data_IF_487881291574
#
_entry.id   IF_487881291574
#
_cell.length_a   1.000
_cell.length_b   1.000
_cell.length_c   1.000
_cell.angle_alpha   90.00
_cell.angle_beta   90.00
_cell.angle_gamma   90.00
#
_symmetry.space_group_name_H-M   'P 1'
#
loop_
_entity.id
_entity.type
_entity.pdbx_description
1 polymer ?
#
# COMPACT_ATOMS: atom_id res chain seq x y z
N UNK A 1 -7.28 26.25 17.90
CA UNK A 1 -6.12 27.08 18.03
C UNK A 1 -4.83 27.31 19.23
N UNK A 2 -6.08 27.04 20.31
CA UNK A 2 -4.83 26.63 21.94
C UNK A 2 -4.22 25.68 21.71
N UNK A 3 -5.01 24.47 21.26
CA UNK A 3 -4.06 23.11 21.24
C UNK A 3 -2.56 23.28 20.35
N UNK A 4 -2.66 23.89 19.32
CA UNK A 4 -1.42 24.31 18.43
C UNK A 4 -0.32 25.56 18.45
N UNK A 5 -1.24 26.52 19.13
CA UNK A 5 0.11 27.28 20.12
C UNK A 5 0.75 26.53 20.86
N UNK A 6 0.13 25.86 22.41
CA UNK A 6 0.96 24.83 22.91
C UNK A 6 1.71 23.99 22.45
N UNK A 7 1.70 22.98 21.31
CA UNK A 7 2.12 22.41 20.76
C UNK A 7 3.75 22.86 19.76
N UNK A 8 3.26 23.93 19.03
CA UNK A 8 4.60 25.15 18.54
C UNK A 8 5.59 25.34 20.12
N UNK A 9 5.11 25.66 21.37
CA UNK A 9 6.17 26.02 22.30
C UNK A 9 6.47 25.16 22.74
N UNK A 10 6.14 23.67 22.83
CA UNK A 10 6.61 22.49 23.61
C UNK A 10 7.74 22.19 22.62
N UNK A 11 7.02 22.34 21.32
CA UNK A 11 8.73 22.14 20.13
C UNK A 11 9.37 22.71 19.85
N UNK A 12 9.52 24.20 19.99
CA UNK A 12 10.39 24.99 20.85
C UNK A 12 11.64 25.00 21.65
N UNK A 13 10.88 24.73 22.49
CA UNK A 13 11.39 24.39 24.27
C UNK A 13 12.06 23.23 23.66
N UNK A 14 11.79 22.31 23.18
CA UNK A 14 12.61 21.02 22.82
C UNK A 14 13.65 21.02 21.70
N UNK A 15 13.73 22.47 20.87
CA UNK A 15 14.06 22.30 19.55
C UNK A 15 14.20 21.42 18.90
N UNK A 16 13.09 20.68 18.78
CA UNK A 16 12.50 19.83 17.45
C UNK A 16 11.67 20.05 16.55
N UNK A 17 11.60 19.91 15.56
CA UNK A 17 10.97 19.96 13.91
C UNK A 17 10.56 18.60 13.19
N UNK A 18 9.28 18.97 12.95
CA UNK A 18 8.51 17.53 12.32
C UNK A 18 8.90 18.00 10.50
N UNK A 19 8.95 16.91 9.95
CA UNK A 19 8.83 16.87 8.10
C UNK A 19 7.61 17.89 8.10
N UNK A 20 6.44 18.47 8.20
CA UNK A 20 5.80 19.43 7.87
C UNK A 20 6.01 21.09 7.93
N UNK A 21 6.98 21.02 9.54
CA UNK A 21 7.91 22.36 9.85
C UNK A 21 8.52 22.74 8.83
N UNK A 22 9.86 21.55 8.05
CA UNK A 22 10.64 21.86 6.99
C UNK A 22 10.00 22.05 5.61
N UNK A 23 8.39 22.13 5.15
CA UNK A 23 8.22 22.02 4.26
C UNK A 23 7.87 23.72 4.67
N UNK A 24 6.15 23.98 5.53
CA UNK A 24 6.10 25.49 5.83
C UNK A 24 7.08 26.28 6.38
N UNK A 25 8.28 25.69 6.68
CA UNK A 25 9.70 27.02 6.63
C UNK A 25 10.28 27.38 5.80
N UNK A 26 10.66 26.50 4.54
CA UNK A 26 10.85 26.39 3.21
C UNK A 26 10.18 27.36 2.67
N UNK A 27 8.51 27.09 2.67
CA UNK A 27 7.62 27.49 1.72
C UNK A 27 7.79 29.38 2.33
N UNK A 28 8.12 29.57 3.56
CA UNK A 28 8.18 31.28 4.52
C UNK A 28 9.09 31.46 4.02
N UNK A 29 10.17 31.00 3.92
CA UNK A 29 11.57 31.67 3.70
C UNK A 29 11.75 32.17 1.77
N UNK A 30 11.19 31.06 1.35
CA UNK A 30 10.94 31.57 -0.52
C UNK A 30 9.96 32.64 -0.37
N UNK A 31 8.96 32.99 0.41
CA UNK A 31 8.26 33.54 0.13
C UNK A 31 8.94 35.32 0.81
N UNK A 32 9.57 35.10 1.71
CA UNK A 32 9.84 36.84 2.37
C UNK A 32 11.59 36.70 1.80
N UNK A 33 12.08 36.07 1.11
CA UNK A 33 13.30 36.33 0.61
C UNK A 33 13.80 36.10 -0.94
N UNK A 34 13.39 37.57 -1.69
CA UNK A 34 14.01 37.17 -3.11
C UNK A 34 14.99 36.96 -2.99
N UNK A 35 16.15 37.50 -2.74
CA UNK A 35 17.11 36.55 -3.28
C UNK A 35 17.71 35.15 -2.97
N UNK A 36 17.08 34.12 -2.00
CA UNK A 36 17.17 32.97 -2.28
C UNK A 36 16.53 32.33 -3.05
N UNK A 37 15.03 32.78 -3.35
CA UNK A 37 14.33 32.28 -4.13
C UNK A 37 15.20 32.51 -5.49
N UNK A 38 15.74 33.44 -5.97
CA UNK A 38 16.16 33.83 -7.49
C UNK A 38 17.57 32.93 -7.34
N UNK A 39 18.63 32.33 -6.58
CA UNK A 39 19.58 31.93 -6.19
C UNK A 39 19.31 30.21 -6.29
N UNK A 40 18.05 29.88 -6.10
CA UNK A 40 17.51 28.63 -6.45
C UNK A 40 16.85 28.47 -7.48
N UNK A 41 16.06 29.26 -8.58
CA UNK A 41 15.50 29.36 -9.72
C UNK A 41 17.09 29.38 -10.89
N UNK A 42 18.04 30.03 -10.44
CA UNK A 42 19.03 29.73 -11.08
C UNK A 42 20.33 28.97 -10.88
N UNK A 43 20.24 28.56 -9.66
CA UNK A 43 20.79 27.21 -9.49
C UNK A 43 20.43 26.03 -9.86
N UNK A 44 19.41 25.55 -9.96
CA UNK A 44 18.82 24.08 -10.68
C UNK A 44 18.41 24.14 -12.26
N UNK A 45 19.31 23.80 -13.13
CA UNK A 45 19.43 23.51 -14.39
C UNK A 45 18.02 22.76 -14.73
N UNK A 46 17.57 21.52 -13.78
CA UNK A 46 16.48 20.56 -13.88
C UNK A 46 16.02 20.44 -12.77
N UNK A 47 14.78 20.67 -12.88
CA UNK A 47 14.02 20.07 -11.59
C UNK A 47 13.10 18.73 -11.87
N UNK A 48 13.81 17.30 -11.64
CA UNK A 48 12.55 16.28 -11.77
C UNK A 48 12.04 16.02 -10.64
N UNK A 49 10.87 15.59 -10.92
CA UNK A 49 9.79 15.13 -9.68
C UNK A 49 9.87 13.51 -10.03
N UNK A 50 9.77 12.60 -9.30
CA UNK A 50 8.94 11.24 -9.58
C UNK A 50 7.55 11.17 -8.79
N UNK A 51 6.81 10.11 -9.32
CA UNK A 51 5.50 9.79 -8.52
C UNK A 51 5.07 11.11 -8.25
N UNK A 52 4.89 12.00 -9.01
CA UNK A 52 4.53 13.17 -9.03
C UNK A 52 3.06 13.56 -8.67
N UNK A 53 1.92 11.89 -9.13
CA UNK A 53 0.34 11.97 -8.67
C UNK A 53 0.69 11.58 -6.95
N UNK A 54 1.49 11.83 -6.25
CA UNK A 54 1.58 11.79 -4.59
C UNK A 54 1.95 13.01 -4.14
N UNK A 55 2.45 14.38 -4.89
CA UNK A 55 2.28 15.28 -4.73
C UNK A 55 1.12 16.06 -3.70
N UNK A 56 1.53 16.93 -2.83
CA UNK A 56 0.27 17.55 -2.13
C UNK A 56 0.80 19.07 -2.52
N UNK A 57 -0.31 20.08 -1.93
CA UNK A 57 -0.29 21.43 -2.86
C UNK A 57 0.70 21.78 -1.78
N UNK A 58 1.17 21.96 -0.72
CA UNK A 58 2.28 22.84 -0.68
C UNK A 58 4.00 22.63 -0.80
N UNK A 59 3.92 20.90 -1.23
CA UNK A 59 5.22 20.31 -2.01
C UNK A 59 5.08 21.28 -3.41
N UNK A 60 3.97 21.09 -4.43
CA UNK A 60 3.68 21.66 -5.36
C UNK A 60 4.16 23.25 -5.68
N UNK A 61 3.69 23.98 -4.48
CA UNK A 61 3.96 25.41 -4.06
C UNK A 61 5.68 25.54 -3.97
N UNK A 62 6.34 24.96 -3.26
CA UNK A 62 7.46 25.22 -3.34
C UNK A 62 8.36 24.53 -4.64
N UNK A 63 8.03 23.95 -5.21
CA UNK A 63 8.59 23.59 -6.61
C UNK A 63 7.94 24.71 -7.46
N UNK A 64 7.22 24.94 -7.59
CA UNK A 64 6.89 26.20 -8.31
C UNK A 64 7.15 27.16 -7.85
N UNK A 65 7.48 27.87 -7.22
CA UNK A 65 8.45 28.90 -6.58
C UNK A 65 9.60 28.78 -6.72
N UNK A 66 10.36 27.82 -6.96
CA UNK A 66 11.76 27.50 -7.10
C UNK A 66 12.32 27.25 -8.58
N UNK A 67 11.17 26.90 -9.73
CA UNK A 67 11.39 26.73 -10.83
C UNK A 67 10.92 27.87 -11.81
N UNK A 68 12.21 28.16 -12.89
CA UNK A 68 11.58 28.83 -13.85
C UNK A 68 10.73 29.17 -14.82
N UNK A 69 10.05 29.79 -15.04
CA UNK A 69 9.15 30.10 -15.75
C UNK A 69 9.80 30.03 -17.21
N UNK A 70 10.09 30.67 -17.73
CA UNK A 70 10.85 30.91 -19.21
C UNK A 70 12.10 31.12 -19.53
N UNK A 71 12.81 30.25 -20.22
CA UNK A 71 12.29 28.60 -20.01
C UNK A 71 12.29 27.96 -18.98
N UNK A 72 10.65 27.15 -19.25
CA UNK A 72 10.64 26.20 -17.88
C UNK A 72 11.63 25.42 -17.70
N UNK A 73 11.74 25.12 -16.46
CA UNK A 73 12.90 23.78 -16.14
C UNK A 73 12.35 22.53 -15.08
N UNK A 74 11.00 22.08 -15.49
CA UNK A 74 10.59 21.25 -14.44
C UNK A 74 9.82 20.20 -15.52
N UNK A 75 10.77 18.93 -14.89
CA UNK A 75 9.97 17.65 -15.68
C UNK A 75 9.34 16.68 -14.47
N UNK A 76 8.32 16.59 -14.56
CA UNK A 76 7.69 15.47 -13.66
C UNK A 76 7.15 14.07 -14.35
N UNK A 77 7.20 13.28 -13.69
CA UNK A 77 6.69 11.86 -14.13
C UNK A 77 5.63 11.20 -13.22
N UNK A 78 5.15 11.03 -13.70
CA UNK A 78 3.59 9.84 -12.83
C UNK A 78 2.53 9.33 -13.24
N UNK A 79 1.66 8.21 -12.50
CA UNK A 79 0.49 7.99 -13.12
C UNK A 79 -0.34 8.03 -12.06
N UNK A 80 -1.72 8.86 -12.50
CA UNK A 80 -2.77 8.87 -11.49
C UNK A 80 -3.18 7.35 -11.24
N UNK A 81 -3.14 6.67 -11.72
CA UNK A 81 -3.81 5.10 -11.40
C UNK A 81 -3.43 4.47 -10.44
N UNK A 82 -1.76 4.95 -10.18
CA UNK A 82 -1.23 4.51 -8.97
C UNK A 82 -1.22 5.86 -7.44
N UNK A 83 -2.39 6.78 -7.86
CA UNK A 83 -2.44 7.71 -6.74
C UNK A 83 -3.27 6.63 -5.08
N UNK A 84 -2.25 6.43 -4.09
CA UNK A 84 -2.55 5.74 -3.51
C UNK A 84 -2.36 6.45 -1.76
N UNK A 85 -1.73 7.81 -1.99
CA UNK A 85 -1.40 8.55 -0.94
C UNK A 85 -2.10 9.74 -0.42
N UNK A 86 -3.85 9.68 -0.74
CA UNK A 86 -4.51 10.63 -0.38
C UNK A 86 -4.50 11.08 1.29
N UNK A 87 -4.54 9.92 2.36
CA UNK A 87 -4.66 10.20 3.35
C UNK A 87 -3.40 10.60 3.74
N UNK A 88 -2.36 10.99 3.07
CA UNK A 88 -1.25 11.89 3.34
C UNK A 88 -1.07 13.51 2.56
N UNK A 89 -2.15 13.73 2.17
CA UNK A 89 -3.02 14.69 1.67
C UNK A 89 -2.49 15.09 0.14
N UNK A 90 -1.42 13.81 -0.71
CA UNK A 90 -1.62 13.66 -1.90
C UNK A 90 -3.14 14.33 -2.60
N UNK A 91 -2.55 15.24 -3.54
CA UNK A 91 -3.98 15.87 -4.78
C UNK A 91 -3.48 15.61 -6.63
N UNK A 92 -3.96 14.02 -6.42
CA UNK A 92 -3.47 14.03 -7.78
C UNK A 92 -4.23 14.77 -9.04
N UNK A 93 -5.19 15.72 -8.74
CA UNK A 93 -5.91 16.84 -9.51
C UNK A 93 -4.52 17.74 -9.57
N UNK A 94 -3.89 18.04 -9.17
CA UNK A 94 -2.23 18.92 -9.42
C UNK A 94 -1.80 18.11 -10.97
N UNK A 95 -1.53 16.68 -11.20
CA UNK A 95 -1.47 15.99 -11.87
C UNK A 95 -2.18 15.75 -13.04
N UNK A 96 -3.56 16.06 -12.79
CA UNK A 96 -4.57 16.25 -13.92
C UNK A 96 -4.61 17.18 -14.52
N UNK A 97 -4.65 18.32 -13.97
CA UNK A 97 -4.32 19.74 -14.37
C UNK A 97 -3.76 19.62 -15.35
N UNK A 98 -2.07 19.27 -15.12
CA UNK A 98 -1.20 19.67 -15.95
C UNK A 98 -1.29 19.01 -17.36
N UNK A 99 -1.72 17.53 -16.75
CA UNK A 99 -1.84 16.68 -18.29
C UNK A 99 -3.01 17.11 -19.45
N UNK A 100 -3.86 17.22 -18.75
CA UNK A 100 -5.03 18.44 -19.37
C UNK A 100 -4.28 19.45 -20.09
N UNK A 101 -3.56 20.39 -19.25
CA UNK A 101 -2.88 21.67 -19.72
C UNK A 101 -2.25 21.30 -20.84
N UNK A 102 -0.78 20.83 -20.82
CA UNK A 102 0.19 20.19 -21.51
C UNK A 102 -0.30 19.18 -22.89
N UNK A 103 -1.45 18.95 -22.99
CA UNK A 103 -1.81 18.79 -23.78
C UNK A 103 -2.08 19.05 -25.31
N UNK A 104 -2.29 20.62 -25.08
CA UNK A 104 -2.09 21.36 -26.02
C UNK A 104 -0.74 22.23 -26.51
N UNK A 105 -1.31 22.03 -27.93
CA UNK A 105 0.25 22.48 -28.51
C UNK A 105 0.88 24.32 -28.21
N UNK A 106 -0.65 24.70 -27.87
CA UNK A 106 -0.08 26.13 -27.37
C UNK A 106 0.43 26.24 -26.01
N UNK A 107 0.46 25.17 -25.05
CA UNK A 107 0.77 25.42 -23.64
C UNK A 107 2.40 25.64 -23.35
N UNK A 108 2.31 26.09 -22.00
CA UNK A 108 3.77 26.35 -21.64
C UNK A 108 4.66 25.02 -21.09
N UNK A 109 4.20 24.33 -21.58
CA UNK A 109 5.21 22.27 -21.39
C UNK A 109 4.41 21.29 -22.58
N UNK A 110 5.35 20.45 -22.27
CA UNK A 110 4.86 19.21 -23.01
C UNK A 110 4.08 17.92 -22.82
N UNK A 111 3.14 17.06 -23.08
CA UNK A 111 2.91 16.00 -22.21
C UNK A 111 3.55 14.85 -23.27
N UNK A 112 4.05 13.67 -22.50
CA UNK A 112 5.00 13.00 -23.24
C UNK A 112 3.93 11.89 -22.32
N UNK A 113 3.23 10.46 -23.52
CA UNK A 113 2.40 9.57 -22.57
C UNK A 113 3.54 8.21 -22.80
N UNK A 114 3.66 7.85 -21.85
CA UNK A 114 4.72 6.56 -21.28
C UNK A 114 3.42 5.58 -21.72
N UNK A 115 2.99 4.40 -22.66
CA UNK A 115 2.07 3.48 -22.55
C UNK A 115 2.57 2.80 -22.43
N UNK A 116 4.02 2.20 -22.78
CA UNK A 116 4.74 0.69 -22.86
C UNK A 116 5.18 0.34 -21.70
N UNK A 117 4.74 -0.83 -20.95
CA UNK A 117 5.43 -1.95 -19.95
C UNK A 117 6.53 -2.72 -20.15
N UNK A 118 7.21 -2.83 -19.78
CA UNK A 118 8.53 -3.41 -20.06
C UNK A 118 8.74 -4.34 -18.82
N UNK A 119 7.86 -4.14 -17.91
CA UNK A 119 8.45 -4.75 -16.39
C UNK A 119 7.47 -6.02 -16.44
N UNK A 120 5.93 -5.93 -17.09
CA UNK A 120 4.92 -7.48 -16.45
C UNK A 120 4.75 -8.30 -18.19
N UNK A 121 4.58 -9.46 -17.42
CA UNK A 121 3.85 -10.18 -18.81
C UNK A 121 2.59 -9.52 -19.52
N UNK A 122 2.54 -9.62 -20.60
CA UNK A 122 1.36 -9.76 -21.87
C UNK A 122 -0.16 -10.03 -20.80
N UNK A 123 -0.01 -10.89 -20.47
CA UNK A 123 -1.17 -11.56 -19.54
C UNK A 123 -1.75 -10.71 -18.67
N UNK A 124 -0.84 -10.19 -17.61
CA UNK A 124 -0.78 -9.19 -16.57
C UNK A 124 -1.09 -7.80 -17.19
N UNK A 125 -0.95 -7.53 -17.98
CA UNK A 125 -1.42 -6.53 -18.60
C UNK A 125 -2.91 -6.41 -19.35
N UNK A 126 -3.16 -7.40 -19.43
CA UNK A 126 -4.24 -7.60 -20.23
C UNK A 126 -5.42 -7.73 -19.35
N UNK A 127 -5.26 -8.49 -17.87
CA UNK A 127 -6.49 -8.72 -17.35
C UNK A 127 -6.29 -7.18 -16.08
N UNK A 128 -5.24 -6.56 -16.17
CA UNK A 128 -5.59 -5.22 -15.59
C UNK A 128 -6.26 -4.30 -16.56
N UNK A 129 -5.79 -4.36 -17.70
CA UNK A 129 -7.06 -3.34 -18.34
C UNK A 129 -8.06 -3.85 -18.82
N UNK A 130 -8.55 -4.87 -18.80
CA UNK A 130 -9.93 -5.54 -18.65
C UNK A 130 -10.57 -5.26 -17.46
N UNK A 131 -10.17 -5.67 -16.29
CA UNK A 131 -10.30 -4.73 -14.56
C UNK A 131 -10.73 -3.47 -15.01
N UNK A 132 -9.51 -2.31 -14.87
CA UNK A 132 -9.95 -1.12 -15.01
C UNK A 132 -10.84 -0.36 -16.36
N UNK A 133 -11.02 -1.28 -17.47
CA UNK A 133 -11.98 -0.68 -18.61
C UNK A 133 -13.40 -1.00 -17.72
N UNK A 134 -13.09 -1.51 -17.10
CA UNK A 134 -14.73 -1.81 -16.39
C UNK A 134 -15.05 -0.91 -15.12
N UNK A 135 -14.26 -0.77 -14.11
CA UNK A 135 -14.40 0.03 -12.75
C UNK A 135 -14.08 1.39 -12.66
N UNK A 136 -12.93 1.64 -13.68
CA UNK A 136 -11.94 3.04 -13.68
C UNK A 136 -13.38 4.12 -13.87
N UNK A 137 -13.49 5.37 -13.86
CA UNK A 137 -14.50 6.36 -14.56
C UNK A 137 -14.01 7.43 -13.57
N UNK A 138 -14.19 8.63 -14.03
CA UNK A 138 -13.92 10.51 -13.28
C UNK A 138 -14.55 10.21 -12.01
N UNK A 139 -15.48 9.66 -11.88
CA UNK A 139 -16.33 9.59 -10.48
C UNK A 139 -15.60 8.51 -9.70
N UNK A 140 -15.62 7.39 -9.77
CA UNK A 140 -14.40 6.49 -9.21
C UNK A 140 -13.08 6.46 -9.30
N UNK A 141 -12.08 6.91 -10.38
CA UNK A 141 -10.69 6.84 -10.37
C UNK A 141 -10.69 8.36 -10.57
N UNK A 142 -11.27 9.71 -10.49
CA UNK A 142 -10.36 10.27 -10.91
C UNK A 142 -10.42 10.95 -12.31
N UNK A 143 -10.39 9.78 -13.57
CA UNK A 143 -10.00 9.74 -14.70
C UNK A 143 -10.54 8.77 -15.47
N UNK A 144 -10.71 8.78 -17.11
CA UNK A 144 -11.90 7.81 -17.14
C UNK A 144 -10.45 7.14 -17.77
N UNK A 145 -10.53 5.44 -18.03
CA UNK A 145 -9.97 4.50 -18.86
C UNK A 145 -9.81 4.33 -20.25
N UNK A 146 -9.36 5.45 -20.92
CA UNK A 146 -9.31 5.79 -22.21
C UNK A 146 -7.90 4.81 -22.58
N UNK A 147 -8.03 4.61 -23.97
CA UNK A 147 -6.55 4.03 -24.83
C UNK A 147 -5.45 4.94 -24.46
N UNK A 148 -5.23 5.76 -24.09
CA UNK A 148 -4.22 6.67 -23.45
C UNK A 148 -3.82 6.04 -22.10
N UNK A 149 -4.68 5.45 -21.29
CA UNK A 149 -4.35 4.98 -19.74
C UNK A 149 -4.45 3.44 -19.97
N UNK A 150 -4.42 3.24 -21.03
CA UNK A 150 -4.22 1.88 -20.86
C UNK A 150 -2.69 0.75 -20.87
N UNK A 151 -2.37 0.41 -20.46
CA UNK A 151 -1.05 -0.74 -20.52
C UNK A 151 -0.67 -1.49 -22.02
N UNK A 152 0.30 -1.14 -22.78
CA UNK A 152 0.69 -1.39 -23.75
C UNK A 152 2.03 -2.15 -23.34
N UNK A 153 1.91 -3.44 -24.12
CA UNK A 153 2.78 -4.38 -23.90
C UNK A 153 4.20 -4.32 -24.69
N UNK A 154 5.32 -3.87 -24.28
CA UNK A 154 6.74 -3.17 -24.43
C UNK A 154 7.82 -4.49 -24.91
N UNK A 155 7.27 -5.72 -23.60
CA UNK A 155 8.50 -6.28 -23.84
C UNK A 155 8.82 -7.30 -24.81
N UNK A 156 10.16 -7.15 -25.04
CA UNK A 156 10.83 -8.28 -25.98
C UNK A 156 11.18 -9.33 -25.33
N UNK A 157 11.47 -9.34 -23.79
CA UNK A 157 12.22 -9.84 -22.81
C UNK A 157 11.46 -11.55 -22.75
N UNK A 158 10.11 -11.78 -22.42
CA UNK A 158 9.43 -12.51 -22.73
C UNK A 158 9.46 -13.95 -23.64
N UNK A 159 9.22 -15.15 -23.00
CA UNK A 159 9.05 -16.45 -23.93
C UNK A 159 7.13 -15.74 -24.32
N UNK A 160 7.30 -16.20 -25.53
CA UNK A 160 5.79 -16.34 -26.23
C UNK A 160 5.06 -16.84 -24.97
N UNK A 161 5.02 -18.20 -25.20
CA UNK A 161 4.54 -18.43 -23.65
C UNK A 161 4.35 -18.28 -22.52
N UNK A 162 3.37 -17.58 -22.04
CA UNK A 162 2.90 -16.61 -20.77
C UNK A 162 2.12 -17.31 -20.07
N UNK A 163 2.43 -17.30 -18.56
CA UNK A 163 1.67 -17.67 -17.67
C UNK A 163 0.35 -17.06 -17.74
N UNK A 164 -0.57 -17.53 -17.43
CA UNK A 164 -2.34 -16.92 -17.42
C UNK A 164 -2.62 -16.24 -16.10
N UNK A 165 -3.19 -14.97 -16.14
CA UNK A 165 -3.78 -14.55 -14.60
C UNK A 165 -4.83 -15.31 -14.49
N UNK A 166 -5.00 -15.40 -12.87
CA UNK A 166 -6.25 -15.83 -12.63
C UNK A 166 -6.91 -15.41 -11.40
N UNK A 167 -8.60 -15.45 -11.01
CA UNK A 167 -9.04 -14.92 -10.53
C UNK A 167 -9.78 -15.91 -9.21
N UNK A 168 -9.23 -15.87 -8.08
CA UNK A 168 -9.80 -16.77 -7.43
C UNK A 168 -11.30 -16.43 -6.27
N UNK A 169 -12.06 -16.78 -6.33
CA UNK A 169 -13.58 -16.42 -5.67
C UNK A 169 -13.92 -17.10 -4.75
N UNK A 170 -13.83 -16.46 -3.29
CA UNK A 170 -14.51 -16.75 -2.11
C UNK A 170 -15.64 -16.99 -1.49
N UNK A 171 -16.56 -18.12 -1.56
CA UNK A 171 -18.02 -17.48 -1.49
C UNK A 171 -18.29 -18.03 -0.21
N UNK A 172 -18.67 -17.31 0.44
CA UNK A 172 -18.98 -17.47 1.91
C UNK A 172 -20.57 -17.76 2.45
N UNK A 173 -20.48 -19.19 2.52
CA UNK A 173 -22.16 -19.47 2.51
C UNK A 173 -22.90 -19.41 4.23
N UNK A 174 -22.15 -18.76 4.99
CA UNK A 174 -22.18 -18.50 6.52
C UNK A 174 -23.64 -17.95 6.70
N UNK A 175 -24.11 -16.89 5.64
CA UNK A 175 -24.99 -15.94 5.82
C UNK A 175 -26.50 -17.01 5.97
N UNK A 176 -26.56 -17.90 5.02
CA UNK A 176 -27.56 -18.95 4.12
C UNK A 176 -28.29 -19.49 5.21
N UNK A 177 -27.54 -20.44 6.67
CA UNK A 177 -28.06 -21.26 7.48
C UNK A 177 -26.86 -21.37 8.31
N UNK A 178 -27.11 -21.31 10.01
CA UNK A 178 -26.40 -21.48 10.70
C UNK A 178 -25.86 -22.95 11.06
N UNK A 179 -25.83 -23.63 10.04
CA UNK A 179 -24.87 -24.78 10.06
C UNK A 179 -23.42 -24.95 10.02
N UNK A 180 -23.37 -25.56 10.70
CA UNK A 180 -21.42 -25.39 10.82
C UNK A 180 -20.75 -26.21 9.80
N UNK A 181 -20.11 -25.60 8.40
CA UNK A 181 -19.97 -25.80 7.39
C UNK A 181 -18.14 -26.61 7.54
N UNK A 182 -18.29 -27.80 8.16
CA UNK A 182 -16.69 -28.21 7.85
C UNK A 182 -16.63 -28.17 6.69
N UNK A 183 -15.16 -26.77 6.51
CA UNK A 183 -14.90 -26.22 5.23
C UNK A 183 -13.76 -27.75 4.10
N UNK A 184 -14.96 -28.31 3.72
CA UNK A 184 -13.73 -29.05 2.55
C UNK A 184 -14.01 -27.99 1.69
N UNK A 185 -13.09 -27.29 0.87
CA UNK A 185 -13.14 -26.42 -0.42
C UNK A 185 -12.60 -27.61 -1.20
N UNK A 186 -13.91 -27.92 -2.21
CA UNK A 186 -14.19 -29.01 -3.56
C UNK A 186 -13.33 -27.92 -4.52
N UNK A 187 -12.60 -27.90 -4.83
CA UNK A 187 -11.54 -27.68 -5.97
C UNK A 187 -12.23 -28.83 -7.05
N UNK A 188 -12.86 -28.19 -8.26
CA UNK A 188 -13.20 -29.24 -9.21
C UNK A 188 -11.97 -29.04 -10.00
N UNK A 189 -11.19 -30.39 -9.94
CA UNK A 189 -9.97 -30.58 -10.70
C UNK A 189 -9.77 -32.11 -10.48
N UNK A 190 -10.48 -32.92 -11.85
CA UNK A 190 -10.06 -34.32 -12.06
C UNK A 190 -8.50 -34.68 -11.79
N UNK A 191 -8.50 -34.48 -10.63
CA UNK A 191 -7.02 -36.10 -10.23
C UNK A 191 -7.42 -36.68 -9.17
N UNK A 192 -7.71 -37.75 -8.98
CA UNK A 192 -7.41 -38.63 -7.50
C UNK A 192 -5.95 -38.63 -6.96
N UNK A 193 -6.42 -38.66 -5.85
CA UNK A 193 -4.60 -39.01 -4.94
C UNK A 193 -4.19 -37.21 -4.40
N UNK A 194 -5.43 -36.72 -3.38
CA UNK A 194 -4.94 -36.38 -2.54
C UNK A 194 -5.30 -36.81 -1.20
N UNK A 195 -4.42 -37.89 0.09
CA UNK A 195 -5.18 -37.71 1.27
C UNK A 195 -5.88 -36.54 1.82
N UNK A 196 -6.85 -36.72 2.23
CA UNK A 196 -7.49 -35.89 3.34
C UNK A 196 -6.56 -35.49 4.65
N UNK A 197 -6.48 -34.37 4.62
CA UNK A 197 -5.95 -33.85 6.27
C UNK A 197 -6.98 -33.57 6.78
N UNK A 198 -7.68 -34.67 7.34
CA UNK A 198 -8.58 -34.48 8.41
C UNK A 198 -8.34 -33.54 9.72
N UNK A 199 -8.19 -32.63 9.72
CA UNK A 199 -8.01 -31.76 10.87
C UNK A 199 -9.61 -30.80 11.15
N UNK A 200 -10.50 -30.79 11.85
CA UNK A 200 -11.58 -30.45 12.49
C UNK A 200 -11.30 -28.73 12.39
N UNK A 201 -10.88 -28.14 10.61
CA UNK A 201 -10.49 -27.21 10.61
C UNK A 201 -11.96 -25.80 10.53
N UNK A 202 -12.22 -25.43 11.52
CA UNK A 202 -13.64 -24.23 11.29
C UNK A 202 -13.19 -22.59 10.46
N UNK A 203 -13.76 -22.27 9.52
CA UNK A 203 -13.22 -20.80 9.55
C UNK A 203 -14.34 -19.91 10.15
N UNK A 204 -13.50 -19.31 10.68
CA UNK A 204 -14.35 -18.42 11.90
C UNK A 204 -14.59 -16.92 10.74
N UNK A 205 -13.74 -16.72 9.75
CA UNK A 205 -14.21 -15.41 9.16
C UNK A 205 -14.13 -15.56 7.74
N UNK A 206 -15.03 -14.67 6.77
CA UNK A 206 -14.35 -14.41 5.37
C UNK A 206 -13.37 -14.45 5.35
N UNK A 207 -12.34 -13.69 5.85
CA UNK A 207 -11.21 -13.08 5.71
C UNK A 207 -9.91 -14.00 5.49
N UNK A 208 -10.61 -15.35 7.02
CA UNK A 208 -9.65 -16.45 7.25
C UNK A 208 -9.89 -16.99 6.06
N UNK A 209 -11.48 -17.55 5.59
CA UNK A 209 -11.28 -18.09 3.99
C UNK A 209 -10.18 -17.84 2.37
N UNK A 210 -10.55 -16.41 2.64
CA UNK A 210 -9.60 -15.64 1.70
C UNK A 210 -8.28 -15.91 1.33
N UNK A 211 -7.59 -16.09 3.44
CA UNK A 211 -6.32 -15.98 3.31
C UNK A 211 -5.91 -17.50 3.15
N UNK A 212 -6.77 -18.70 3.77
CA UNK A 212 -6.35 -19.93 3.66
C UNK A 212 -6.27 -20.20 2.20
N UNK A 213 -7.31 -19.89 1.35
CA UNK A 213 -7.19 -20.16 -0.27
C UNK A 213 -6.03 -19.33 -0.89
N UNK A 214 -5.63 -18.52 -0.85
CA UNK A 214 -4.54 -17.84 -0.84
C UNK A 214 -3.23 -18.67 -0.73
N UNK A 215 -2.87 -18.77 0.48
CA UNK A 215 -1.99 -19.59 0.98
C UNK A 215 -2.04 -21.15 0.56
N UNK A 216 -3.19 -21.91 0.22
CA UNK A 216 -3.04 -23.04 -0.87
C UNK A 216 -2.92 -23.01 -2.02
N UNK A 217 -2.67 -21.82 -2.63
CA UNK A 217 -2.52 -21.54 -4.02
C UNK A 217 -1.41 -21.14 -3.93
N UNK A 218 -0.92 -20.45 -3.14
CA UNK A 218 0.67 -20.27 -2.98
C UNK A 218 1.60 -21.80 -2.86
N UNK A 219 0.78 -22.72 -2.22
CA UNK A 219 1.79 -24.05 -1.71
C UNK A 219 1.50 -25.03 -3.20
N UNK A 220 0.15 -24.73 -3.62
CA UNK A 220 0.18 -25.61 -4.74
C UNK A 220 0.92 -25.51 -5.87
N UNK A 221 1.03 -23.64 -6.07
CA UNK A 221 2.21 -23.50 -7.43
C UNK A 221 3.47 -24.09 -7.06
N UNK A 222 4.01 -23.94 -6.25
CA UNK A 222 5.57 -24.47 -5.43
C UNK A 222 5.62 -25.63 -5.71
N UNK A 223 4.53 -26.43 -5.00
CA UNK A 223 4.74 -27.72 -4.81
C UNK A 223 4.72 -29.02 -6.22
N UNK A 224 3.65 -28.22 -7.16
CA UNK A 224 3.48 -28.18 -8.96
C UNK A 224 4.53 -28.25 -9.50
N UNK A 225 5.57 -27.15 -8.90
CA UNK A 225 7.35 -26.86 -9.63
C UNK A 225 6.47 -25.56 -10.85
N UNK A 226 5.68 -25.14 -10.59
CA UNK A 226 5.23 -24.46 -11.59
C UNK A 226 6.39 -23.57 -12.29
N UNK A 227 6.58 -23.17 -13.42
CA UNK A 227 7.66 -22.81 -14.17
C UNK A 227 7.51 -21.36 -14.20
N UNK A 228 8.39 -20.58 -13.89
CA UNK A 228 8.80 -18.80 -14.58
C UNK A 228 9.96 -18.42 -15.19
N UNK A 229 9.54 -17.67 -15.95
CA UNK A 229 10.92 -16.85 -16.63
C UNK A 229 11.49 -15.66 -15.65
N UNK A 230 13.04 -16.41 -15.27
CA UNK A 230 13.69 -15.53 -14.81
C UNK A 230 14.47 -14.58 -16.21
N UNK A 231 14.38 -13.54 -15.59
CA UNK A 231 14.84 -12.06 -17.04
C UNK A 231 16.40 -11.96 -16.77
N UNK A 232 17.16 -12.06 -15.11
CA UNK A 232 18.53 -12.08 -15.36
C UNK A 232 19.17 -13.39 -15.52
N UNK A 233 18.16 -14.52 -15.81
CA UNK A 233 19.15 -15.65 -16.33
C UNK A 233 18.79 -16.14 -17.74
N UNK A 234 17.26 -15.21 -18.57
CA UNK A 234 16.72 -15.71 -19.27
C UNK A 234 16.55 -17.17 -20.13
N UNK A 235 16.31 -17.77 -18.58
CA UNK A 235 15.87 -19.19 -19.05
C UNK A 235 14.71 -19.50 -17.68
N UNK A 236 13.80 -20.19 -18.28
CA UNK A 236 12.79 -20.93 -17.17
C UNK A 236 13.30 -21.70 -16.32
N UNK A 237 12.30 -21.40 -14.87
CA UNK A 237 12.91 -21.91 -13.55
C UNK A 237 11.74 -22.23 -12.93
N UNK A 238 11.88 -23.34 -12.04
CA UNK A 238 10.92 -23.54 -10.87
C UNK A 238 10.40 -22.32 -10.22
N UNK A 239 9.10 -22.24 -9.97
CA UNK A 239 9.04 -21.10 -8.94
C UNK A 239 9.64 -21.41 -7.18
N UNK A 240 9.65 -20.44 -6.50
CA UNK A 240 10.23 -20.43 -4.98
C UNK A 240 9.17 -19.68 -4.53
N UNK A 241 9.02 -20.12 -2.68
CA UNK A 241 8.22 -18.94 -1.93
C UNK A 241 8.46 -17.58 -2.18
N UNK A 242 10.14 -17.44 -2.52
CA UNK A 242 10.46 -15.93 -2.72
C UNK A 242 10.23 -15.08 -3.92
N UNK A 243 10.18 -15.68 -4.93
CA UNK A 243 9.66 -15.47 -6.18
C UNK A 243 7.50 -14.63 -6.04
N UNK A 244 7.05 -15.38 -4.88
CA UNK A 244 5.51 -14.58 -4.65
C UNK A 244 5.66 -13.64 -3.48
N UNK A 245 4.88 -12.46 -4.16
CA UNK A 245 4.47 -11.39 -3.37
C UNK A 245 2.86 -11.32 -3.24
N UNK A 246 2.33 -10.97 -1.62
CA UNK A 246 1.03 -11.04 -1.30
C UNK A 246 0.66 -9.54 -1.18
N UNK A 247 0.20 -8.69 -1.73
CA UNK A 247 -0.61 -7.95 -1.47
C UNK A 247 -2.04 -7.45 -1.12
N UNK A 248 -2.21 -7.12 -0.18
CA UNK A 248 -3.42 -6.69 0.81
C UNK A 248 -3.68 -5.44 1.11
N UNK A 249 -5.38 -5.14 0.48
CA UNK A 249 -5.50 -3.75 1.13
C UNK A 249 -5.58 -2.83 2.61
N UNK A 250 -5.89 -3.92 3.78
CA UNK A 250 -5.31 -3.68 5.24
C UNK A 250 -4.41 -4.52 5.78
N UNK A 251 -3.92 -3.92 6.95
CA UNK A 251 -3.07 -4.49 7.82
C UNK A 251 -3.62 -5.92 8.48
N UNK A 252 -4.96 -5.94 8.82
CA UNK A 252 -5.40 -6.47 9.70
C UNK A 252 -5.05 -8.45 8.79
N UNK A 253 -5.32 -8.31 7.61
CA UNK A 253 -5.03 -9.67 6.82
C UNK A 253 -3.88 -10.43 6.99
N UNK A 254 -2.74 -9.32 7.62
CA UNK A 254 -1.57 -10.27 7.66
C UNK A 254 -1.47 -10.73 8.56
N UNK A 255 -2.19 -10.69 9.80
CA UNK A 255 -1.74 -11.70 10.57
C UNK A 255 -2.42 -13.29 10.64
N UNK A 256 -3.63 -12.94 9.86
CA UNK A 256 -4.58 -13.99 9.37
C UNK A 256 -4.11 -15.23 8.63
N UNK A 257 -3.01 -14.48 7.38
CA UNK A 257 -2.24 -14.81 7.04
C UNK A 257 -1.23 -15.94 7.21
N UNK A 258 -0.22 -15.21 8.36
CA UNK A 258 0.85 -15.08 9.12
C UNK A 258 0.37 -16.77 9.07
N UNK A 259 -0.86 -16.94 10.12
CA UNK A 259 -0.88 -18.30 10.35
C UNK A 259 -1.33 -18.85 9.58
N UNK A 260 -2.40 -18.83 8.63
CA UNK A 260 -2.02 -19.84 7.28
C UNK A 260 -0.83 -20.16 7.21
N UNK A 261 0.42 -19.33 6.79
CA UNK A 261 1.40 -19.52 6.13
C UNK A 261 2.22 -20.52 7.30
N UNK A 262 2.15 -20.33 8.64
CA UNK A 262 2.80 -21.10 9.78
C UNK A 262 1.93 -22.26 9.54
N UNK A 263 0.84 -22.98 9.50
CA UNK A 263 0.11 -23.90 9.29
C UNK A 263 0.37 -24.62 8.26
N UNK A 264 0.66 -24.26 7.03
CA UNK A 264 1.02 -24.97 5.65
C UNK A 264 2.62 -25.19 5.77
N UNK A 265 2.98 -24.46 6.75
CA UNK A 265 4.68 -24.87 6.39
C UNK A 265 5.31 -23.79 5.19
N UNK A 266 4.25 -23.09 5.24
CA UNK A 266 4.93 -21.69 3.93
C UNK A 266 6.28 -20.68 4.43
N UNK A 267 7.50 -20.56 4.10
CA UNK A 267 8.50 -19.56 4.66
C UNK A 267 7.97 -17.97 4.35
N UNK A 268 7.51 -17.65 5.43
CA UNK A 268 7.19 -15.81 4.71
C UNK A 268 8.04 -14.70 5.55
N UNK A 269 8.07 -13.52 4.87
CA UNK A 269 8.27 -12.20 5.09
C UNK A 269 7.39 -11.53 5.33
N UNK A 270 6.89 -10.57 6.61
CA UNK A 270 6.10 -9.57 6.69
C UNK A 270 6.46 -8.49 6.75
N UNK A 271 6.61 -7.45 6.44
CA UNK A 271 7.26 -5.96 6.40
C UNK A 271 6.44 -5.83 8.05
N UNK A 272 7.27 -5.61 8.87
CA UNK A 272 6.60 -5.02 9.89
C UNK A 272 6.08 -3.84 10.19
N UNK A 273 4.68 -3.45 9.93
CA UNK A 273 4.07 -2.50 10.92
C UNK A 273 3.51 -3.24 12.34
N UNK A 274 4.69 -2.84 13.25
CA UNK A 274 4.30 -3.06 14.58
C UNK A 274 2.86 -2.12 14.77
N UNK A 275 1.63 -2.88 15.04
CA UNK A 275 0.42 -2.32 15.63
C UNK A 275 0.77 -1.62 16.81
N UNK A 276 0.87 -0.15 16.55
CA UNK A 276 1.37 1.14 17.88
C UNK A 276 0.88 0.16 18.56
N UNK A 277 -0.70 0.50 18.52
CA UNK A 277 -1.98 0.14 19.60
C UNK A 277 -1.46 -1.26 20.58
N UNK A 278 -0.74 -2.16 19.95
CA UNK A 278 -0.13 -3.57 20.32
C UNK A 278 0.98 -3.25 21.07
N UNK A 279 1.54 -2.38 21.41
CA UNK A 279 2.81 -2.31 22.31
C UNK A 279 2.49 -2.05 23.60
N UNK A 280 3.22 -2.77 24.45
CA UNK A 280 2.95 -2.89 25.83
C UNK A 280 2.72 -1.59 26.41
N UNK A 281 3.27 -0.58 26.12
CA UNK A 281 3.12 0.77 26.72
C UNK A 281 1.72 1.28 26.66
N UNK A 282 1.05 1.24 25.56
CA UNK A 282 -0.39 1.21 25.16
C UNK A 282 -1.46 0.74 25.40
N UNK A 283 -0.98 -0.67 25.40
CA UNK A 283 -1.68 -1.61 26.67
C UNK A 283 -1.85 -1.39 27.54
N UNK A 284 -0.56 -0.78 28.73
CA UNK A 284 -0.99 -0.24 29.68
C UNK A 284 -1.84 0.65 29.90
N UNK A 285 -1.69 1.95 28.71
CA UNK A 285 -2.59 3.30 29.40
C UNK A 285 -3.73 2.50 28.90
N UNK A 286 -4.21 1.80 27.56
CA UNK A 286 -5.71 1.38 27.36
C UNK A 286 -6.09 0.51 28.40
N UNK A 287 -5.37 -0.16 29.78
CA UNK A 287 -5.83 -0.56 30.49
C UNK A 287 -6.25 0.63 31.56
N UNK A 288 -5.68 0.93 32.11
CA UNK A 288 -5.58 2.40 32.71
C UNK A 288 -6.72 3.47 32.72
N UNK A 289 -7.15 3.59 30.89
CA UNK A 289 -8.23 4.49 30.67
C UNK A 289 -9.81 3.35 31.08
N UNK A 290 -9.38 1.71 31.09
CA UNK A 290 -10.32 0.63 31.53
C UNK A 290 -10.58 1.27 32.89
N UNK A 291 -9.88 1.09 33.66
CA UNK A 291 -10.00 1.30 35.14
C UNK A 291 -10.55 1.94 35.64
N UNK A 292 -9.81 3.30 34.88
CA UNK A 292 -10.38 4.91 35.29
C UNK A 292 -12.32 4.74 35.07
N UNK A 293 -12.38 4.15 33.79
CA UNK A 293 -14.04 3.89 33.45
C UNK A 293 -14.95 2.98 34.12
N UNK A 294 -14.37 1.80 34.49
CA UNK A 294 -14.96 0.75 35.27
C UNK A 294 -13.56 0.10 36.04
N UNK A 295 -13.53 0.43 37.41
CA UNK A 295 -12.44 -0.27 38.22
C UNK A 295 -12.84 -1.67 38.90
N UNK A 296 -13.75 -2.33 38.41
CA UNK A 296 -13.91 -3.75 38.77
C UNK A 296 -13.93 -4.41 37.40
N UNK A 297 -13.03 -4.36 36.67
CA UNK A 297 -12.65 -5.17 35.62
C UNK A 297 -11.00 -5.99 35.86
N UNK A 298 -11.13 -6.70 36.28
CA UNK A 298 -9.70 -7.71 37.15
C UNK A 298 -8.84 -7.28 36.24
N UNK A 299 -9.02 -7.88 35.06
CA UNK A 299 -7.70 -7.85 33.20
C UNK A 299 -7.02 -6.93 33.30
N UNK A 300 -7.75 -5.34 33.11
CA UNK A 300 -7.20 -4.56 32.91
C UNK A 300 -7.04 -3.78 34.44
N UNK A 301 -7.22 -4.21 35.62
CA UNK A 301 -7.01 -3.19 36.87
C UNK A 301 -5.41 -3.99 37.13
N UNK A 302 -5.30 -5.69 37.34
CA UNK A 302 -4.17 -6.57 37.31
C UNK A 302 -3.22 -6.11 36.10
N UNK A 303 -3.36 -5.53 34.88
CA UNK A 303 -2.34 -4.90 33.96
C UNK A 303 -1.65 -3.75 34.50
N UNK A 304 -2.64 -2.86 35.15
CA UNK A 304 -2.13 -1.27 35.79
C UNK A 304 -1.44 -1.64 36.70
N UNK A 305 -1.67 -2.72 37.59
CA UNK A 305 -0.69 -2.90 38.79
C UNK A 305 0.80 -3.37 38.73
N UNK A 306 0.76 -4.11 37.56
CA UNK A 306 1.90 -4.77 37.40
C UNK A 306 3.23 -3.95 36.41
N UNK A 307 2.26 -2.67 35.92
CA UNK A 307 2.96 -2.03 35.40
C UNK A 307 4.11 -0.96 35.66
N UNK A 308 4.79 -0.54 35.26
CA UNK A 308 5.63 0.77 35.71
C UNK A 308 4.95 1.54 36.73
N UNK A 309 3.77 1.91 36.06
CA UNK A 309 3.37 3.07 37.09
C UNK A 309 2.58 2.52 38.46
N UNK A 310 2.71 1.42 38.92
CA UNK A 310 2.44 0.80 40.12
C UNK A 310 3.16 0.11 40.52
N UNK A 311 3.86 -0.65 39.78
CA UNK A 311 5.02 -1.67 40.15
C UNK A 311 4.66 -2.87 41.04
N UNK A 312 4.16 -2.99 41.22
CA UNK A 312 3.65 -4.66 42.35
C UNK A 312 3.90 -5.41 41.80
N UNK A 313 4.38 -6.32 42.41
CA UNK A 313 4.80 -8.08 41.80
C UNK A 313 3.68 -9.01 41.71
N UNK A 314 4.29 -10.13 42.14
CA UNK A 314 3.09 -11.58 41.76
C UNK A 314 2.29 -11.58 43.08
N UNK A 315 3.35 -11.32 44.55
CA UNK A 315 3.30 -11.92 46.10
C UNK A 315 2.07 -10.78 46.47
N UNK A 316 2.18 -9.55 45.85
CA UNK A 316 2.07 -8.25 46.69
C UNK A 316 0.10 -7.98 45.59
N UNK A 317 -0.52 -8.53 44.52
CA UNK A 317 -1.56 -8.82 43.81
C UNK A 317 -2.57 -9.54 44.23
#
# INVERSE_FOLDING_TARGET
LKFAAAYQTEKRSRRVLEFSDLEHYTLSILQKNDDIRQDLEERYAEIMVDEYQDTNQLQETILTTIARKSPGNMFMVGDVKQSIYGFRLADPGLFLEKYSRYANDDSDGQRIILAENFRSVKNVESITNLIFSQIMSREVGEMDYDDNAQLVYGSSDYPEKQPTAEILLYFDKRNETAEKTTGKMRWDMTSEDHESMDADFTIESAAQGQMLATAEKIKQLVDSGFEIYDRKQKKMRKISYGDIAVLSGTHGNHLILSEEFKRLGIPYKVQKSENYFQTTELRIMLALLNVIDNPRQDIPLVAVLRSPIVGLNENEL
#
